data_IF_715601758993
#
_entry.id   IF_715601758993
#
_cell.length_a   1.000
_cell.length_b   1.000
_cell.length_c   1.000
_cell.angle_alpha   90.00
_cell.angle_beta   90.00
_cell.angle_gamma   90.00
#
_symmetry.space_group_name_H-M   'P 1'
#
loop_
_entity.id
_entity.type
_entity.pdbx_description
1 polymer ?
#
# COMPACT_ATOMS: atom_id res chain seq x y z
N UNK A 1 24.20 14.14 11.35
CA UNK A 1 23.97 14.95 10.67
C UNK A 1 23.01 14.08 9.81
N UNK A 2 21.62 14.10 9.57
CA UNK A 2 21.16 12.75 9.54
C UNK A 2 20.11 13.51 8.00
N UNK A 3 20.77 12.70 6.86
CA UNK A 3 20.75 13.01 5.51
C UNK A 3 19.20 12.16 5.29
N UNK A 4 18.58 11.25 5.74
CA UNK A 4 17.28 11.13 5.89
C UNK A 4 16.60 12.33 5.76
N UNK A 5 16.69 12.85 7.21
CA UNK A 5 15.52 13.84 7.17
C UNK A 5 15.39 14.93 6.25
N UNK A 6 16.16 15.48 5.55
CA UNK A 6 16.06 16.21 4.16
C UNK A 6 15.15 15.92 3.30
N UNK A 7 15.57 14.69 3.11
CA UNK A 7 14.59 14.16 1.65
C UNK A 7 13.25 14.05 1.81
N UNK A 8 13.05 13.37 3.41
CA UNK A 8 11.06 13.65 3.74
C UNK A 8 10.91 15.39 3.34
N UNK A 9 11.33 16.28 4.48
CA UNK A 9 11.26 17.62 4.27
C UNK A 9 11.10 17.97 2.75
N UNK A 10 11.83 17.24 1.79
CA UNK A 10 11.37 17.72 0.53
C UNK A 10 10.13 16.96 -0.23
N UNK A 11 9.92 15.90 0.14
CA UNK A 11 8.42 15.00 -0.77
C UNK A 11 7.48 16.12 -0.33
N UNK A 12 7.73 15.51 1.18
CA UNK A 12 6.06 16.49 1.87
C UNK A 12 5.98 17.51 1.66
N UNK A 13 6.78 18.32 1.56
CA UNK A 13 6.89 19.91 1.06
C UNK A 13 6.16 19.80 0.06
N UNK A 14 7.07 19.04 -1.13
CA UNK A 14 6.62 19.74 -2.56
C UNK A 14 5.41 18.66 -2.78
N UNK A 15 5.28 18.24 -2.27
CA UNK A 15 3.54 17.39 -2.44
C UNK A 15 2.36 18.51 -2.26
N UNK A 16 2.77 19.53 -0.89
CA UNK A 16 1.79 20.45 -0.14
C UNK A 16 2.13 21.32 -1.65
N UNK A 17 3.33 22.29 -1.67
CA UNK A 17 3.62 23.19 -2.43
C UNK A 17 3.17 23.10 -3.90
N UNK A 18 3.14 21.72 -4.45
CA UNK A 18 2.66 21.59 -5.71
C UNK A 18 0.33 21.06 -5.87
N UNK A 19 0.02 21.57 -4.56
CA UNK A 19 -1.22 21.60 -4.30
C UNK A 19 -1.40 22.87 -3.95
N UNK A 20 -0.70 23.86 -4.27
CA UNK A 20 -0.69 25.07 -3.82
C UNK A 20 -1.35 25.44 -2.30
N UNK A 21 -0.62 24.74 -1.51
CA UNK A 21 -0.57 25.03 -0.34
C UNK A 21 0.36 25.53 0.69
N UNK A 22 0.58 25.23 1.63
CA UNK A 22 1.59 26.38 2.63
C UNK A 22 2.33 25.07 2.77
N UNK A 23 3.83 24.20 3.06
CA UNK A 23 4.38 23.52 3.36
C UNK A 23 4.69 23.99 4.92
N UNK A 24 4.63 24.88 5.57
CA UNK A 24 4.24 25.05 7.12
C UNK A 24 2.83 24.45 7.68
N UNK A 25 2.05 23.89 6.56
CA UNK A 25 0.87 23.14 7.49
C UNK A 25 1.30 21.45 7.28
N UNK A 26 2.40 20.98 6.99
CA UNK A 26 2.47 20.08 7.39
C UNK A 26 3.60 19.77 8.27
N UNK A 27 3.22 18.75 9.14
CA UNK A 27 3.79 18.08 10.28
C UNK A 27 4.68 16.85 9.77
N UNK A 28 5.98 16.86 9.77
CA UNK A 28 6.58 15.39 9.27
C UNK A 28 7.07 14.91 11.13
N UNK A 29 6.73 13.57 10.85
CA UNK A 29 7.12 13.30 12.46
C UNK A 29 8.01 11.25 11.80
N UNK A 30 8.61 11.23 12.66
CA UNK A 30 9.23 10.05 12.28
C UNK A 30 8.54 8.66 13.01
N UNK A 31 8.75 7.15 12.67
CA UNK A 31 7.76 6.17 13.34
C UNK A 31 8.83 5.25 13.56
N UNK A 32 8.72 4.62 14.69
CA UNK A 32 9.74 3.49 15.07
C UNK A 32 8.80 2.27 15.42
N UNK A 33 8.52 1.11 14.32
CA UNK A 33 7.73 0.25 14.83
C UNK A 33 8.78 -1.03 16.06
N UNK A 34 8.69 -2.28 16.36
CA UNK A 34 9.59 -2.45 17.34
C UNK A 34 10.01 -3.55 16.37
N UNK A 35 9.10 -4.18 15.77
CA UNK A 35 9.55 -5.03 14.55
C UNK A 35 10.83 -4.61 12.97
N UNK A 36 10.89 -3.52 13.27
CA UNK A 36 12.13 -2.68 12.40
C UNK A 36 13.21 -2.17 12.85
N UNK A 37 14.60 -1.92 12.46
CA UNK A 37 15.17 -1.29 13.04
C UNK A 37 15.46 0.10 12.52
N UNK A 38 14.49 0.76 11.12
CA UNK A 38 14.68 1.87 10.70
C UNK A 38 13.23 2.36 10.98
N UNK A 39 13.17 3.44 11.23
CA UNK A 39 12.48 4.53 11.54
C UNK A 39 11.60 5.02 10.00
N UNK A 40 10.27 4.53 9.83
CA UNK A 40 9.00 5.18 8.35
C UNK A 40 8.74 7.06 9.15
N UNK A 41 9.31 7.77 7.55
CA UNK A 41 9.26 8.99 8.01
C UNK A 41 7.98 9.67 7.16
N UNK A 42 6.73 10.10 7.83
CA UNK A 42 5.73 10.55 7.67
C UNK A 42 5.51 11.88 7.43
N UNK A 43 4.24 12.33 7.12
CA UNK A 43 3.43 13.36 7.14
C UNK A 43 1.91 13.27 7.16
N UNK A 44 1.66 14.48 7.80
CA UNK A 44 0.10 15.28 8.16
C UNK A 44 0.08 16.19 7.85
N UNK A 45 -0.58 16.51 7.19
CA UNK A 45 -1.20 18.24 6.50
C UNK A 45 -2.52 18.14 7.81
N UNK A 46 -2.48 19.59 7.96
CA UNK A 46 -3.07 20.51 8.87
C UNK A 46 -4.43 20.13 8.98
N UNK A 47 -5.11 20.26 7.50
CA UNK A 47 -6.54 20.19 7.55
C UNK A 47 -6.71 18.08 7.27
N UNK A 48 -5.84 17.52 7.42
CA UNK A 48 -6.24 15.93 7.26
C UNK A 48 -7.26 15.83 9.00
N UNK A 49 -8.55 15.14 8.53
CA UNK A 49 -9.02 14.61 10.06
C UNK A 49 -8.84 13.10 10.62
N UNK A 50 -7.40 13.16 9.78
CA UNK A 50 -6.66 11.76 10.35
C UNK A 50 -5.72 12.04 11.52
N UNK A 51 -5.85 11.23 12.69
CA UNK A 51 -4.81 12.03 13.49
C UNK A 51 -3.35 10.96 13.44
N UNK A 52 -2.09 11.84 13.68
CA UNK A 52 -0.97 11.16 13.35
C UNK A 52 -1.15 9.68 14.50
N UNK A 53 -1.74 9.70 15.58
CA UNK A 53 -1.86 8.13 15.57
C UNK A 53 -2.50 7.71 15.44
N UNK A 54 -3.31 7.86 14.19
CA UNK A 54 -4.26 7.00 13.65
C UNK A 54 -3.07 6.02 12.24
N UNK A 55 -2.74 7.21 11.69
CA UNK A 55 -1.90 7.06 10.36
C UNK A 55 -0.65 5.70 10.96
N UNK A 56 0.07 6.12 12.29
CA UNK A 56 0.95 5.23 12.81
C UNK A 56 0.08 3.85 12.83
N UNK A 57 -0.66 3.48 13.89
CA UNK A 57 -1.57 2.59 13.94
C UNK A 57 -2.40 1.90 12.59
N UNK A 58 -2.63 2.68 11.53
CA UNK A 58 -3.22 1.98 10.43
C UNK A 58 -1.84 1.21 9.93
N UNK A 59 -1.04 2.16 9.55
CA UNK A 59 0.70 1.59 8.38
C UNK A 59 0.79 0.32 9.21
N UNK A 60 1.25 0.53 10.55
CA UNK A 60 1.87 0.02 11.21
C UNK A 60 1.15 -1.79 11.34
N UNK A 61 -0.15 -2.03 11.09
CA UNK A 61 -0.76 -3.31 10.67
C UNK A 61 -0.29 -4.00 9.41
N UNK A 62 0.43 -3.23 8.85
CA UNK A 62 0.70 -3.91 7.66
C UNK A 62 1.45 -5.04 7.70
N UNK A 63 1.81 -5.95 6.92
CA UNK A 63 2.84 -7.01 7.10
C UNK A 63 4.24 -6.28 6.84
N UNK A 64 5.00 -6.55 7.56
CA UNK A 64 7.01 -5.91 7.28
C UNK A 64 6.81 -6.13 6.23
N UNK A 65 6.67 -6.89 5.52
CA UNK A 65 7.54 -7.75 3.70
C UNK A 65 6.67 -6.81 2.81
N UNK A 66 4.96 -5.52 3.45
CA UNK A 66 4.96 -5.21 3.00
C UNK A 66 5.47 -3.57 2.53
N UNK A 67 5.07 -3.37 3.92
CA UNK A 67 5.35 -1.75 4.26
C UNK A 67 7.22 -1.32 4.01
N UNK A 68 7.95 -2.26 4.16
CA UNK A 68 9.34 -2.35 3.97
C UNK A 68 9.61 -1.90 2.36
N UNK A 69 9.30 -1.82 1.11
CA UNK A 69 8.88 -1.12 0.07
C UNK A 69 8.18 0.41 0.45
N UNK A 70 8.04 0.41 1.00
CA UNK A 70 7.41 1.93 1.28
C UNK A 70 8.47 3.33 1.58
N UNK A 71 8.65 4.20 1.18
CA UNK A 71 9.74 4.93 1.92
C UNK A 71 9.19 6.19 2.87
N UNK A 72 8.41 6.97 2.21
CA UNK A 72 7.70 7.82 2.94
C UNK A 72 6.15 7.75 2.77
N UNK A 73 5.08 8.08 4.08
CA UNK A 73 3.82 8.30 4.53
C UNK A 73 2.91 9.71 4.32
N UNK A 74 2.00 9.82 3.66
CA UNK A 74 1.54 11.22 3.39
C UNK A 74 -0.01 11.27 3.76
N UNK A 75 -1.03 12.04 4.87
CA UNK A 75 -2.03 11.78 4.56
C UNK A 75 -2.32 13.61 4.41
N UNK A 76 -2.90 13.75 3.44
CA UNK A 76 -4.00 15.70 3.73
C UNK A 76 -5.10 15.58 3.80
N UNK A 77 -6.05 15.99 3.25
CA UNK A 77 -7.54 16.78 4.18
C UNK A 77 -8.83 15.89 2.82
N UNK A 78 -7.87 16.62 1.43
CA UNK A 78 -8.43 16.03 0.32
C UNK A 78 -6.88 16.46 -0.69
N UNK A 79 -7.30 15.02 -1.48
CA UNK A 79 -6.64 14.68 -2.55
C UNK A 79 -7.82 14.25 -3.99
N UNK A 80 -7.49 14.36 -5.51
CA UNK A 80 -8.23 14.18 -6.30
C UNK A 80 -8.20 12.58 -6.33
N UNK A 81 -7.82 11.65 -5.94
CA UNK A 81 -7.49 10.17 -5.55
C UNK A 81 -7.84 10.16 -4.36
N UNK A 82 -8.44 8.55 -3.76
CA UNK A 82 -8.38 7.83 -2.56
C UNK A 82 -7.24 7.93 -1.79
N UNK A 83 -6.13 7.10 -2.42
CA UNK A 83 -4.50 7.82 -2.55
C UNK A 83 -4.03 7.58 -3.88
N UNK A 84 -2.58 8.13 -3.72
CA UNK A 84 -1.74 7.35 -4.85
C UNK A 84 -0.16 6.63 -4.31
N UNK A 85 0.43 5.86 -5.19
CA UNK A 85 1.76 5.75 -4.64
C UNK A 85 2.56 6.55 -6.02
N UNK A 86 3.84 7.15 -5.29
CA UNK A 86 4.72 7.83 -6.24
C UNK A 86 6.56 8.03 -5.52
N UNK A 87 7.24 7.16 -6.44
CA UNK A 87 8.55 6.73 -6.58
C UNK A 87 8.82 6.52 -5.01
N UNK A 88 7.93 5.46 -4.56
CA UNK A 88 7.71 4.79 -3.52
C UNK A 88 7.17 4.92 -2.35
N UNK A 89 7.10 6.24 -2.36
CA UNK A 89 5.37 7.07 -1.28
C UNK A 89 4.41 7.30 -1.79
N UNK A 90 3.39 6.62 -0.87
CA UNK A 90 1.90 6.80 -0.53
C UNK A 90 1.49 7.88 0.33
N UNK A 91 0.77 8.30 -0.47
CA UNK A 91 -0.37 9.54 -0.38
C UNK A 91 -1.60 8.92 -0.07
N UNK A 92 -2.73 9.40 0.90
CA UNK A 92 -3.64 9.12 1.27
C UNK A 92 -4.93 10.74 1.45
N UNK A 93 -5.79 10.26 0.99
CA UNK A 93 -6.90 11.23 1.52
C UNK A 93 -7.64 10.99 2.72
N UNK A 94 -7.53 12.00 3.40
CA UNK A 94 -8.52 11.62 5.31
C UNK A 94 -9.41 10.81 5.01
N UNK A 95 -10.61 11.46 3.83
CA UNK A 95 -12.02 10.60 4.10
C UNK A 95 -11.80 9.14 3.69
N UNK A 96 -11.12 8.69 2.60
CA UNK A 96 -10.77 7.33 2.45
C UNK A 96 -9.49 6.30 3.46
N UNK A 97 -8.74 6.80 4.31
CA UNK A 97 -7.91 6.44 5.25
C UNK A 97 -8.57 5.22 6.01
N UNK A 98 -8.23 4.08 5.13
CA UNK A 98 -8.57 3.17 5.97
C UNK A 98 -7.96 1.77 6.02
N UNK A 99 -7.67 0.70 6.44
CA UNK A 99 -6.85 -0.56 5.89
C UNK A 99 -6.70 -1.20 4.58
N UNK A 100 -7.70 -1.11 4.20
CA UNK A 100 -7.99 -1.32 2.58
C UNK A 100 -7.12 -0.96 1.80
N UNK A 101 -7.62 0.95 1.44
CA UNK A 101 -7.13 1.80 0.88
C UNK A 101 -5.23 1.82 0.78
N UNK A 102 -4.60 1.64 2.55
CA UNK A 102 -3.70 1.67 3.03
C UNK A 102 -2.92 0.27 2.17
N UNK A 103 -3.42 -0.96 2.08
CA UNK A 103 -2.32 -1.74 1.68
C UNK A 103 -3.04 -1.71 0.19
N UNK A 104 -4.31 -1.24 -0.89
CA UNK A 104 -3.87 -1.03 -2.08
C UNK A 104 -3.19 -0.32 -2.69
N UNK A 105 -2.81 1.26 -1.97
CA UNK A 105 -1.76 2.06 -2.41
C UNK A 105 -0.20 1.81 -2.16
N UNK A 106 -0.28 0.78 -1.04
CA UNK A 106 1.36 0.31 -0.10
C UNK A 106 1.64 -0.94 -2.01
N UNK A 107 0.92 -1.46 -2.01
CA UNK A 107 0.97 -2.63 -2.66
C UNK A 107 1.51 -2.06 -4.23
N UNK A 108 1.18 -0.77 -4.97
CA UNK A 108 1.92 -0.54 -5.85
C UNK A 108 3.41 -0.32 -5.78
N UNK A 109 4.26 0.18 -4.05
CA UNK A 109 5.26 -0.16 -4.01
C UNK A 109 5.79 -1.41 -3.83
N UNK A 110 5.16 -2.36 -3.70
CA UNK A 110 5.77 -3.52 -3.81
C UNK A 110 5.32 -4.28 -4.96
N UNK A 111 4.67 -3.76 -6.17
CA UNK A 111 4.23 -4.39 -7.27
C UNK A 111 5.97 -3.45 -8.15
N UNK A 112 6.22 -2.81 -7.65
CA UNK A 112 7.38 -1.86 -8.57
C UNK A 112 8.76 -2.21 -7.94
N UNK A 113 8.81 -2.98 -6.60
CA UNK A 113 10.04 -3.48 -5.97
C UNK A 113 10.59 -4.59 -5.67
N UNK A 114 9.40 -5.06 -4.85
CA UNK A 114 9.55 -6.52 -4.48
C UNK A 114 10.22 -7.61 -5.63
N UNK A 115 9.50 -8.09 -6.57
CA UNK A 115 9.69 -8.72 -7.60
C UNK A 115 10.75 -8.50 -9.06
N UNK A 116 11.43 -7.73 -8.30
CA UNK A 116 12.81 -7.74 -9.64
C UNK A 116 13.03 -8.34 -10.48
N UNK A 117 13.17 -9.82 -9.83
CA UNK A 117 13.79 -10.92 -10.42
C UNK A 117 12.63 -11.54 -11.19
N UNK A 118 11.40 -11.46 -11.33
CA UNK A 118 10.21 -12.02 -12.27
C UNK A 118 10.15 -10.53 -13.08
N UNK A 119 10.28 -9.52 -12.86
CA UNK A 119 10.03 -8.04 -13.70
C UNK A 119 9.61 -7.31 -12.69
N UNK A 120 9.82 -5.82 -13.43
CA UNK A 120 8.91 -4.80 -12.39
C UNK A 120 8.50 -3.34 -13.92
N UNK A 121 6.84 -3.36 -13.25
CA UNK A 121 6.42 -4.03 -11.84
C UNK A 121 5.80 -5.04 -12.20
N UNK A 122 5.74 -6.04 -11.41
CA UNK A 122 5.22 -7.65 -11.28
C UNK A 122 3.89 -7.39 -11.93
N UNK A 123 3.02 -7.03 -12.13
CA UNK A 123 1.55 -6.94 -12.26
C UNK A 123 1.93 -6.61 -14.62
N UNK A 124 3.20 -5.99 -14.66
CA UNK A 124 3.10 -5.89 -16.13
C UNK A 124 4.06 -6.98 -16.84
N UNK A 125 4.02 -7.86 -15.94
CA UNK A 125 5.07 -9.36 -16.46
C UNK A 125 3.71 -10.10 -17.22
N UNK A 126 4.06 -11.42 -17.87
CA UNK A 126 3.18 -12.51 -18.48
C UNK A 126 2.45 -13.31 -17.48
N UNK A 127 3.19 -13.66 -16.43
CA UNK A 127 3.10 -14.54 -15.31
C UNK A 127 1.74 -13.42 -14.43
N UNK A 128 1.96 -12.38 -14.10
CA UNK A 128 0.64 -12.27 -13.60
C UNK A 128 -0.43 -11.75 -14.76
N UNK A 129 -0.20 -11.67 -15.97
CA UNK A 129 -1.35 -11.42 -17.03
C UNK A 129 -2.50 -12.73 -17.12
N UNK A 130 -1.34 -13.95 -16.72
CA UNK A 130 -1.61 -15.03 -17.05
C UNK A 130 -2.41 -15.61 -16.16
N UNK A 131 -2.63 -15.41 -14.92
CA UNK A 131 -3.06 -15.53 -13.80
C UNK A 131 -4.23 -14.62 -13.16
N UNK A 132 -4.37 -13.25 -13.93
CA UNK A 132 -5.35 -12.67 -14.23
C UNK A 132 -6.29 -12.76 -14.91
N UNK A 133 -6.15 -13.64 -16.27
CA UNK A 133 -6.70 -14.03 -17.51
C UNK A 133 -7.65 -15.29 -16.89
N UNK A 134 -7.04 -16.05 -16.09
CA UNK A 134 -7.85 -17.19 -15.09
C UNK A 134 -8.34 -16.83 -14.99
N UNK A 135 -8.54 -15.76 -13.99
CA UNK A 135 -9.63 -15.53 -13.06
C UNK A 135 -10.73 -15.19 -13.74
N UNK A 136 -12.17 -15.46 -12.96
CA UNK A 136 -13.57 -15.62 -13.41
C UNK A 136 -14.39 -14.59 -13.20
N UNK A 137 -13.75 -13.56 -12.45
CA UNK A 137 -14.19 -12.10 -11.71
C UNK A 137 -12.80 -11.02 -11.06
N UNK A 138 -12.95 -10.00 -11.05
CA UNK A 138 -12.21 -9.23 -9.86
C UNK A 138 -12.90 -8.88 -9.16
N UNK A 139 -11.84 -8.31 -7.90
CA UNK A 139 -12.22 -8.02 -6.84
C UNK A 139 -13.27 -6.64 -6.78
N UNK A 140 -12.87 -5.45 -7.55
CA UNK A 140 -13.38 -4.43 -7.51
C UNK A 140 -13.15 -3.50 -9.26
N UNK A 141 -14.15 -2.83 -9.56
CA UNK A 141 -14.50 -2.25 -11.14
C UNK A 141 -13.15 -1.64 -11.40
N UNK A 142 -12.23 -1.00 -10.43
CA UNK A 142 -11.50 -0.54 -10.86
C UNK A 142 -10.28 -1.13 -10.57
N UNK A 143 -10.04 -2.42 -10.67
CA UNK A 143 -9.72 -3.31 -11.07
C UNK A 143 -9.02 -3.75 -12.54
N UNK A 144 -10.28 -3.34 -13.63
CA UNK A 144 -10.47 -3.15 -14.78
C UNK A 144 -9.07 -2.22 -15.06
N UNK A 145 -8.91 -1.12 -14.85
CA UNK A 145 -8.45 0.29 -15.19
C UNK A 145 -7.27 -0.72 -15.59
N UNK A 146 -6.40 -0.99 -14.64
CA UNK A 146 -4.98 -1.65 -15.21
C UNK A 146 -4.37 -3.20 -14.30
N UNK A 147 -3.31 -3.58 -14.97
CA UNK A 147 -3.08 -5.03 -14.09
C UNK A 147 -2.66 -4.46 -12.99
N UNK A 148 -1.87 -3.49 -12.62
CA UNK A 148 -1.32 -2.67 -11.35
C UNK A 148 -2.35 -2.21 -10.33
N UNK A 149 -3.81 -1.93 -11.01
CA UNK A 149 -4.94 -1.69 -10.07
C UNK A 149 -5.66 -3.06 -9.70
N UNK A 150 -5.40 -4.14 -10.19
CA UNK A 150 -5.65 -5.14 -9.92
C UNK A 150 -4.92 -6.00 -9.09
N UNK A 151 -3.63 -5.48 -9.08
CA UNK A 151 -2.55 -6.27 -8.20
C UNK A 151 -2.92 -5.70 -6.71
N UNK A 152 -3.07 -3.82 -6.70
CA UNK A 152 -2.95 -3.88 -5.68
C UNK A 152 -4.35 -3.73 -5.14
N UNK A 153 -5.67 -4.18 -5.43
CA UNK A 153 -6.90 -4.46 -5.12
C UNK A 153 -7.13 -5.97 -4.75
N UNK A 154 -5.86 -6.76 -5.24
CA UNK A 154 -5.96 -8.56 -4.58
C UNK A 154 -5.46 -8.62 -3.72
N UNK A 155 -4.51 -7.58 -2.93
CA UNK A 155 -3.42 -7.61 -2.10
C UNK A 155 -4.20 -8.30 -0.88
N UNK A 156 -5.43 -7.30 -0.42
CA UNK A 156 -5.91 -7.12 0.92
C UNK A 156 -6.99 -8.50 0.99
N UNK A 157 -7.49 -8.95 -0.02
CA UNK A 157 -7.76 -10.28 -0.22
C UNK A 157 -7.11 -11.68 -0.12
N UNK A 158 -5.80 -11.44 -0.40
CA UNK A 158 -4.52 -12.38 -0.25
C UNK A 158 -4.44 -11.98 0.79
N UNK A 159 -3.99 -11.29 1.78
CA UNK A 159 -3.51 -10.77 3.11
C UNK A 159 -4.54 -11.59 4.08
N UNK A 160 -5.98 -11.12 3.85
CA UNK A 160 -7.39 -12.28 4.23
C UNK A 160 -6.47 -13.15 4.36
N UNK A 161 -6.73 -13.98 3.48
CA UNK A 161 -7.44 -15.36 3.05
C UNK A 161 -5.69 -16.13 3.57
N UNK A 162 -4.80 -15.38 3.94
CA UNK A 162 -3.49 -15.84 4.88
C UNK A 162 -3.69 -16.26 6.40
N UNK A 163 -4.17 -15.17 6.82
CA UNK A 163 -4.07 -14.55 8.23
C UNK A 163 -5.78 -14.99 8.78
N UNK A 164 -6.85 -15.17 8.01
CA UNK A 164 -8.12 -15.12 8.67
C UNK A 164 -8.22 -17.00 8.45
N UNK A 165 -8.73 -17.49 9.96
CA UNK A 165 -9.30 -19.49 9.61
C UNK A 165 -10.22 -19.45 8.52
N UNK A 166 -9.95 -19.76 7.68
CA UNK A 166 -10.99 -20.10 6.95
C UNK A 166 -11.03 -19.52 5.61
N UNK A 167 -10.15 -18.51 5.43
CA UNK A 167 -9.82 -17.82 4.48
C UNK A 167 -10.62 -17.33 4.04
N UNK A 168 -10.97 -16.92 2.58
CA UNK A 168 -12.09 -15.98 1.95
C UNK A 168 -13.01 -17.03 1.66
N UNK A 169 -13.38 -18.52 1.88
CA UNK A 169 -13.50 -19.45 1.27
C UNK A 169 -15.09 -19.26 2.53
N UNK A 170 -14.57 -19.30 3.89
CA UNK A 170 -15.40 -19.15 5.15
C UNK A 170 -16.57 -17.75 4.64
N UNK A 171 -16.15 -17.01 4.09
CA UNK A 171 -16.94 -15.58 3.52
C UNK A 171 -17.79 -15.38 2.42
N UNK A 172 -17.15 -16.17 1.11
CA UNK A 172 -17.76 -15.42 -0.23
C UNK A 172 -17.91 -16.65 -1.11
N UNK A 173 -18.56 -17.69 -1.61
CA UNK A 173 -19.00 -18.30 -1.69
C UNK A 173 -18.14 -18.56 -3.05
N UNK A 174 -17.86 -17.45 -4.11
CA UNK A 174 -17.24 -17.02 -5.60
C UNK A 174 -15.76 -16.92 -5.22
N UNK A 175 -14.64 -17.59 -3.64
CA UNK A 175 -13.71 -16.73 -3.54
C UNK A 175 -12.82 -17.41 -4.41
N UNK A 176 -12.53 -19.06 -5.65
CA UNK A 176 -12.23 -19.07 -5.93
C UNK A 176 -11.82 -17.67 -7.89
N UNK A 177 -13.20 -17.22 -8.09
CA UNK A 177 -13.08 -16.73 -8.96
C UNK A 177 -12.21 -15.99 -9.19
N UNK A 178 -11.64 -14.93 -8.25
CA UNK A 178 -10.28 -14.26 -8.35
C UNK A 178 -9.01 -15.11 -7.47
N UNK A 179 -9.20 -16.43 -7.55
CA UNK A 179 -8.09 -17.46 -6.86
C UNK A 179 -6.56 -17.40 -7.47
N UNK A 180 -6.75 -17.58 -8.62
CA UNK A 180 -4.97 -18.05 -9.44
C UNK A 180 -4.24 -16.43 -9.53
N UNK A 181 -5.14 -14.99 -8.75
CA UNK A 181 -4.19 -13.89 -8.50
C UNK A 181 -3.53 -13.69 -7.44
N UNK A 182 -4.57 -14.20 -6.47
CA UNK A 182 -4.38 -14.49 -4.92
C UNK A 182 -3.13 -15.89 -4.97
N UNK A 183 -3.26 -17.20 -5.44
CA UNK A 183 -2.73 -17.75 -5.56
C UNK A 183 -1.00 -17.56 -6.18
N UNK A 184 -0.91 -16.91 -6.93
CA UNK A 184 0.05 -16.42 -7.93
C UNK A 184 0.99 -15.81 -6.65
N UNK A 185 0.13 -14.64 -6.22
CA UNK A 185 0.74 -13.34 -5.27
C UNK A 185 1.39 -13.92 -3.70
N UNK A 186 0.74 -15.09 -3.65
CA UNK A 186 0.94 -15.66 -1.94
C UNK A 186 2.47 -16.40 -2.88
N UNK A 187 2.51 -17.78 -3.85
CA UNK A 187 3.44 -17.95 -4.19
C UNK A 187 4.71 -17.18 -4.18
N UNK A 188 4.41 -16.22 -5.05
CA UNK A 188 5.81 -15.01 -5.59
C UNK A 188 6.06 -14.15 -4.41
N UNK A 189 5.19 -13.79 -3.53
CA UNK A 189 5.91 -12.82 -2.76
C UNK A 189 6.68 -13.67 -1.02
N UNK A 190 5.51 -14.85 -0.96
CA UNK A 190 5.76 -15.73 0.21
C UNK A 190 4.81 -15.63 1.05
N UNK A 191 4.39 -16.71 2.38
CA UNK A 191 3.57 -16.56 3.21
C UNK A 191 4.08 -15.48 3.91
N UNK A 192 4.87 -15.39 4.83
CA UNK A 192 6.19 -14.51 5.21
C UNK A 192 6.21 -13.05 5.39
N UNK A 193 6.08 -12.81 4.16
CA UNK A 193 5.38 -11.05 3.39
C UNK A 193 4.54 -11.07 3.82
N UNK A 194 3.38 -11.69 4.22
CA UNK A 194 1.88 -11.51 4.01
C UNK A 194 1.49 -11.65 5.04
N UNK A 195 2.14 -11.93 6.12
CA UNK A 195 1.52 -11.68 7.62
C UNK A 195 1.87 -10.81 8.60
N UNK A 196 0.72 -10.03 9.24
CA UNK A 196 0.62 -8.33 9.69
C UNK A 196 1.77 -8.19 10.72
N UNK A 197 2.65 -7.39 10.67
CA UNK A 197 3.82 -6.58 11.37
C UNK A 197 2.77 -6.30 12.77
N UNK A 198 3.68 -5.50 13.11
CA UNK A 198 3.30 -4.66 14.85
C UNK A 198 4.67 -5.14 16.17
#
# INVERSE_FOLDING_TARGET
EDWASHQILDWCRDETVNRGQSPNDVDTFSVYYNDCEAPWIMCRHKDSSVSKQQIIDTFGRLPVGIREHVRHVGVWGSLEYAGFMSGLNVAFTSSFFNIWVVIHETMHAVDADAFRHFGSPFSSTDMWKDAYNQDSRVPADNSHSSWAEHFADIAPHTIWNRNVPGGLEAVHPHWREVGNSIDLLTWAFGDENLTPGG
#
